data_IF_298430837312
#
_entry.id   IF_298430837312
#
_cell.length_a   1.000
_cell.length_b   1.000
_cell.length_c   1.000
_cell.angle_alpha   90.00
_cell.angle_beta   90.00
_cell.angle_gamma   90.00
#
_symmetry.space_group_name_H-M   'P 1'
#
loop_
_entity.id
_entity.type
_entity.pdbx_description
1 polymer ?
#
# COMPACT_ATOMS: atom_id res chain seq x y z
N UNK A 1 -4.27 7.94 -9.54
CA UNK A 1 -4.01 7.06 -8.32
C UNK A 1 -3.36 6.14 -7.81
N UNK A 2 -3.61 5.42 -8.43
CA UNK A 2 -2.80 3.52 -8.40
C UNK A 2 -1.09 4.23 -8.56
N UNK A 3 -0.55 4.63 -9.82
CA UNK A 3 0.72 5.01 -10.25
C UNK A 3 1.28 5.45 -9.22
N UNK A 4 0.62 6.73 -8.26
CA UNK A 4 1.54 7.18 -7.26
C UNK A 4 1.83 6.27 -6.27
N UNK A 5 0.64 5.99 -5.50
CA UNK A 5 0.87 4.56 -4.79
C UNK A 5 2.46 3.84 -4.82
N UNK A 6 1.91 3.33 -6.49
CA UNK A 6 3.30 2.65 -6.52
C UNK A 6 4.66 2.98 -7.48
N UNK A 7 4.46 4.36 -7.34
CA UNK A 7 5.86 5.21 -7.32
C UNK A 7 6.08 5.08 -5.50
N UNK A 8 5.34 5.81 -5.00
CA UNK A 8 6.01 5.45 -3.68
C UNK A 8 6.40 4.39 -2.65
N UNK A 9 5.67 3.50 -3.00
CA UNK A 9 6.38 2.12 -3.16
C UNK A 9 7.90 1.73 -3.02
N UNK A 10 7.54 1.74 -4.52
CA UNK A 10 9.03 1.58 -5.67
C UNK A 10 9.88 2.34 -4.92
N UNK A 11 9.54 3.71 -4.56
CA UNK A 11 10.50 4.48 -3.65
C UNK A 11 11.89 4.31 -2.62
N UNK A 12 10.75 3.09 -2.14
CA UNK A 12 11.23 2.87 -0.64
C UNK A 12 12.40 2.25 -0.51
N UNK A 13 13.21 2.34 0.24
CA UNK A 13 14.56 1.93 0.16
C UNK A 13 14.44 0.87 1.31
N UNK A 14 13.50 -0.03 1.72
CA UNK A 14 13.22 -1.41 2.65
C UNK A 14 13.34 -2.53 1.37
N UNK A 15 13.55 -4.06 1.55
CA UNK A 15 13.73 -4.99 1.36
C UNK A 15 13.35 -5.87 2.16
N UNK A 16 11.85 -6.47 1.38
CA UNK A 16 11.00 -6.43 0.14
C UNK A 16 10.68 -4.69 0.06
N UNK A 17 10.34 -4.19 -0.87
CA UNK A 17 9.54 -3.16 -1.18
C UNK A 17 8.46 -2.92 -0.75
N UNK A 18 8.62 -1.76 0.38
CA UNK A 18 6.78 -1.86 1.08
C UNK A 18 7.00 -0.38 1.24
N UNK A 19 5.92 0.20 1.82
CA UNK A 19 5.43 1.19 2.50
C UNK A 19 4.08 1.39 3.71
N UNK A 20 4.20 1.91 4.78
CA UNK A 20 3.03 2.35 5.52
C UNK A 20 2.58 3.95 4.92
N UNK A 21 1.45 3.70 4.61
CA UNK A 21 0.55 4.82 3.94
C UNK A 21 -0.11 5.14 4.85
N UNK A 22 0.10 6.80 4.98
CA UNK A 22 -1.29 7.59 6.11
C UNK A 22 -2.19 7.70 5.07
N UNK A 23 -3.42 7.38 5.00
CA UNK A 23 -4.59 8.01 4.45
C UNK A 23 -4.90 9.47 4.60
N UNK A 24 -4.78 9.92 6.09
CA UNK A 24 -4.81 11.29 6.26
C UNK A 24 -4.05 12.04 5.99
N UNK A 25 -2.72 11.45 5.58
CA UNK A 25 -1.53 12.24 5.10
C UNK A 25 -1.62 12.43 3.52
N UNK A 26 -1.64 11.14 2.48
CA UNK A 26 -1.75 11.27 1.43
C UNK A 26 -3.04 12.14 0.92
N UNK A 27 -4.53 11.93 1.45
CA UNK A 27 -5.91 12.69 1.52
C UNK A 27 -5.36 14.56 1.23
N UNK A 28 -4.36 14.93 2.38
CA UNK A 28 -4.22 16.41 2.75
C UNK A 28 -2.78 16.67 1.37
N UNK A 29 -1.93 15.54 0.71
CA UNK A 29 -1.35 15.78 -0.21
C UNK A 29 -2.17 15.96 -1.67
N UNK A 30 -3.60 15.40 -1.51
CA UNK A 30 -4.17 15.71 -2.85
C UNK A 30 -5.03 16.20 -3.04
N UNK A 31 -5.56 17.23 -1.40
CA UNK A 31 -7.14 17.80 -1.57
C UNK A 31 -8.03 17.07 -2.05
N UNK A 32 -8.24 15.71 -1.08
CA UNK A 32 -8.73 14.64 -1.35
C UNK A 32 -9.78 14.53 0.07
N UNK A 33 -10.70 13.26 0.39
CA UNK A 33 -11.23 13.31 1.86
C UNK A 33 -10.02 11.74 1.79
N UNK A 34 -10.13 11.86 3.30
CA UNK A 34 -9.32 10.65 4.04
C UNK A 34 -9.74 9.01 3.43
N UNK A 35 -11.67 9.39 3.30
CA UNK A 35 -12.40 7.92 3.29
C UNK A 35 -11.90 7.53 1.63
N UNK A 36 -11.86 8.73 0.75
CA UNK A 36 -11.40 8.51 -0.49
C UNK A 36 -10.34 8.02 -0.77
N UNK A 37 -9.23 8.00 -0.23
CA UNK A 37 -8.09 7.38 -0.33
C UNK A 37 -8.12 5.76 0.35
N UNK A 38 -8.54 5.51 1.28
CA UNK A 38 -9.05 4.51 2.41
C UNK A 38 -9.92 3.56 1.22
N UNK A 39 -11.02 4.13 0.64
CA UNK A 39 -11.56 3.21 -0.60
C UNK A 39 -11.22 3.07 -1.93
N UNK A 40 -10.28 3.51 -2.07
CA UNK A 40 -8.98 3.32 -3.64
C UNK A 40 -7.61 1.81 -2.70
N UNK A 41 -7.36 2.38 -2.01
CA UNK A 41 -6.70 1.76 -1.50
C UNK A 41 -7.01 -0.01 -1.47
N UNK A 42 -8.03 0.17 -0.72
CA UNK A 42 -9.16 -1.67 -0.42
C UNK A 42 -9.33 -1.53 -2.12
N UNK A 43 -9.80 -1.41 -2.88
CA UNK A 43 -10.13 -1.76 -4.48
C UNK A 43 -8.84 -1.92 -4.64
N UNK A 44 -7.96 -1.49 -4.81
CA UNK A 44 -6.56 -2.01 -5.36
C UNK A 44 -6.00 -3.20 -4.80
N UNK A 45 -5.98 -3.32 -3.19
CA UNK A 45 -5.57 -4.59 -3.12
C UNK A 45 -6.49 -5.85 -3.26
N UNK A 46 -8.12 -5.21 -3.25
CA UNK A 46 -8.81 -6.17 -3.73
C UNK A 46 -8.83 -6.98 -5.04
N UNK A 47 -8.60 -5.91 -6.06
CA UNK A 47 -7.96 -6.04 -7.44
C UNK A 47 -6.72 -6.62 -7.70
N UNK A 48 -5.67 -7.19 -6.51
CA UNK A 48 -4.86 -8.15 -6.64
C UNK A 48 -3.75 -6.80 -7.21
N UNK A 49 -3.83 -5.30 -7.46
CA UNK A 49 -2.86 -4.61 -7.47
C UNK A 49 -2.14 -4.38 -6.46
N UNK A 50 -2.02 -4.19 -5.60
CA UNK A 50 -1.45 -4.11 -4.16
C UNK A 50 -2.04 -5.06 -3.16
N UNK A 51 -0.67 -5.23 -2.21
CA UNK A 51 -0.60 -6.22 -1.20
C UNK A 51 -1.26 -5.31 0.12
N UNK A 52 -1.86 -5.81 1.00
CA UNK A 52 -1.85 -5.01 2.11
C UNK A 52 -1.27 -6.19 3.24
N UNK A 53 -0.56 -6.02 4.16
CA UNK A 53 0.13 -7.00 5.19
C UNK A 53 0.05 -6.20 6.63
N UNK A 54 0.58 -6.57 7.51
CA UNK A 54 0.83 -6.24 8.62
C UNK A 54 2.15 -6.71 9.27
N UNK A 55 3.10 -5.57 9.88
CA UNK A 55 4.32 -5.84 10.38
C UNK A 55 4.33 -6.59 11.15
N UNK A 56 5.09 -8.02 11.83
CA UNK A 56 4.87 -8.79 12.74
C UNK A 56 5.62 -8.63 13.95
N UNK A 57 6.53 -7.48 13.55
CA UNK A 57 7.38 -6.40 14.52
C UNK A 57 7.36 -5.28 14.82
N UNK A 58 7.95 -4.07 15.75
CA UNK A 58 7.61 -3.16 16.25
C UNK A 58 7.76 -2.17 14.82
N UNK A 59 7.73 -1.09 14.35
CA UNK A 59 6.35 -0.50 14.61
C UNK A 59 4.84 -1.17 14.78
N UNK A 60 4.56 -2.42 14.19
CA UNK A 60 3.53 -3.14 14.13
C UNK A 60 2.75 -2.50 13.22
N UNK A 61 3.12 -1.94 12.48
CA UNK A 61 2.50 -0.78 11.17
C UNK A 61 1.90 -2.20 10.20
N UNK A 62 0.70 -1.04 9.84
CA UNK A 62 0.08 -1.84 8.13
C UNK A 62 0.91 -1.23 7.18
N UNK A 63 1.11 -1.88 6.55
CA UNK A 63 1.95 -1.98 5.09
C UNK A 63 1.39 -2.53 3.57
N UNK A 64 1.53 -1.57 2.54
CA UNK A 64 1.23 -1.68 1.62
C UNK A 64 2.30 -2.20 0.40
N UNK A 65 2.08 -3.32 -0.36
CA UNK A 65 3.76 -3.92 -1.42
C UNK A 65 2.83 -4.12 -2.71
N UNK A 66 3.85 -3.87 -3.74
CA UNK A 66 3.39 -4.43 -4.90
C UNK A 66 3.69 -5.47 -5.22
N UNK A 67 2.71 -6.73 -5.92
CA UNK A 67 2.76 -7.75 -6.31
C UNK A 67 3.76 -8.09 -7.04
N UNK A 68 4.40 -9.30 -6.36
CA UNK A 68 5.83 -9.54 -7.49
C UNK A 68 4.83 -10.91 -8.37
N UNK A 69 5.47 -11.02 -9.31
CA UNK A 69 4.65 -12.21 -10.24
C UNK A 69 4.72 -13.50 -9.28
N UNK A 70 4.62 -13.62 -8.33
CA UNK A 70 4.65 -15.08 -7.16
C UNK A 70 3.49 -15.45 -6.74
N UNK A 71 2.25 -14.52 -7.50
CA UNK A 71 0.72 -15.15 -6.88
C UNK A 71 0.38 -16.89 -7.40
N UNK A 72 1.43 -17.44 -6.79
CA UNK A 72 0.77 -19.03 -6.80
C UNK A 72 1.69 -20.00 -5.54
N UNK A 73 0.53 -19.99 -4.69
CA UNK A 73 1.27 -20.81 -3.61
C UNK A 73 1.57 -20.12 -2.16
N UNK A 74 1.15 -20.31 -1.44
CA UNK A 74 1.01 -20.56 0.22
C UNK A 74 -0.50 -20.43 1.08
N UNK A 75 -1.63 -22.10 -0.02
CA UNK A 75 -2.00 -22.60 1.02
C UNK A 75 -2.72 -24.06 0.45
#
# INVERSE_FOLDING_TARGET
MLDYFQTMIRSSTRNPKFMSISTAKVADIMGVQPSDIEQQLNEFVQEGKLVKDKLTVPPYEEIYLLPTSSSQTLI
#
